data_IF_000436322920
#
_entry.id   IF_000436322920
#
_cell.length_a   1.000
_cell.length_b   1.000
_cell.length_c   1.000
_cell.angle_alpha   90.00
_cell.angle_beta   90.00
_cell.angle_gamma   90.00
#
_symmetry.space_group_name_H-M   'P 1'
#
loop_
_entity.id
_entity.type
_entity.pdbx_description
1 polymer ?
#
# COMPACT_ATOMS: atom_id res chain seq x y z
N UNK A 1 13.10 14.22 -33.54
CA UNK A 1 13.03 14.14 -32.30
C UNK A 1 13.40 15.71 -31.45
N UNK A 2 12.31 16.20 -30.85
CA UNK A 2 12.49 17.07 -30.05
C UNK A 2 12.64 16.72 -27.93
N UNK A 3 13.88 17.55 -27.72
CA UNK A 3 14.11 17.63 -26.61
C UNK A 3 13.67 18.22 -25.59
N UNK A 4 12.48 17.61 -24.97
CA UNK A 4 11.89 19.29 -23.62
C UNK A 4 13.21 19.62 -22.70
N UNK A 5 13.24 20.22 -22.86
CA UNK A 5 14.62 20.72 -21.51
C UNK A 5 13.58 21.42 -20.57
N UNK A 6 13.99 20.16 -19.17
CA UNK A 6 13.07 20.80 -18.03
C UNK A 6 13.79 21.78 -17.14
N UNK A 7 13.36 23.08 -16.97
CA UNK A 7 14.04 24.16 -16.26
C UNK A 7 13.36 23.92 -15.01
N UNK A 8 14.20 23.25 -13.37
CA UNK A 8 13.58 23.81 -12.51
C UNK A 8 13.46 25.23 -11.91
N UNK A 9 12.62 25.54 -11.43
CA UNK A 9 12.25 27.16 -10.70
C UNK A 9 12.95 26.79 -9.08
N UNK A 10 13.65 27.96 -8.92
CA UNK A 10 13.75 27.89 -7.47
C UNK A 10 12.35 28.26 -6.52
N UNK A 11 11.99 27.47 -5.46
CA UNK A 11 10.93 28.26 -4.83
C UNK A 11 11.19 29.03 -4.17
N UNK A 12 10.69 30.61 -3.99
CA UNK A 12 10.44 31.52 -3.43
C UNK A 12 10.03 30.85 -1.96
N UNK A 13 10.92 31.83 -1.15
CA UNK A 13 10.77 31.97 0.44
C UNK A 13 9.70 32.75 0.54
N UNK A 14 8.53 32.72 0.77
CA UNK A 14 7.67 33.66 1.29
C UNK A 14 7.93 34.57 2.77
N UNK A 15 7.44 35.58 3.03
CA UNK A 15 7.68 36.67 4.24
C UNK A 15 7.77 36.42 5.16
N UNK A 16 8.11 36.28 6.48
CA UNK A 16 7.84 36.38 7.65
C UNK A 16 7.09 37.47 8.21
N UNK A 17 5.57 37.00 8.52
CA UNK A 17 4.05 37.57 8.67
C UNK A 17 4.74 38.16 10.26
N UNK A 18 4.66 39.43 10.66
CA UNK A 18 4.82 40.33 11.93
C UNK A 18 3.66 40.56 11.82
N UNK A 19 2.99 40.47 13.24
CA UNK A 19 2.01 41.15 13.45
C UNK A 19 2.21 41.12 15.26
N UNK A 20 1.12 42.34 15.70
CA UNK A 20 1.80 43.33 16.88
C UNK A 20 1.26 43.32 18.23
N UNK A 21 2.33 44.15 18.79
CA UNK A 21 2.53 44.02 20.53
C UNK A 21 1.68 45.43 20.69
N UNK A 22 0.20 44.94 21.44
CA UNK A 22 -0.30 45.69 22.15
C UNK A 22 0.31 46.27 23.60
N UNK A 23 1.18 47.45 23.82
CA UNK A 23 1.70 47.79 24.77
C UNK A 23 0.11 48.11 25.92
N UNK A 24 0.43 47.97 26.92
CA UNK A 24 -0.50 47.81 28.07
C UNK A 24 0.75 48.64 28.62
N UNK A 25 0.18 50.05 29.00
CA UNK A 25 0.71 51.16 29.75
C UNK A 25 0.26 50.82 31.13
N UNK A 26 0.50 49.85 32.10
CA UNK A 26 0.55 51.05 33.57
C UNK A 26 1.45 51.79 34.33
N UNK A 27 0.38 52.50 34.54
CA UNK A 27 1.28 53.99 35.55
C UNK A 27 1.63 53.51 36.95
N UNK A 28 3.20 53.66 36.83
CA UNK A 28 3.14 53.23 39.10
C UNK A 28 2.74 55.33 39.51
N UNK A 29 1.96 55.01 40.54
CA UNK A 29 1.35 56.35 41.14
C UNK A 29 2.32 56.12 42.76
N UNK A 30 3.48 56.52 42.60
CA UNK A 30 3.89 57.05 43.97
C UNK A 30 3.80 56.18 45.69
N UNK A 31 5.34 56.33 45.96
CA UNK A 31 5.55 56.39 47.30
C UNK A 31 6.80 55.96 48.18
N UNK A 32 7.61 57.41 48.57
CA UNK A 32 8.76 57.13 48.63
C UNK A 32 9.29 56.39 49.96
N UNK A 33 10.37 56.49 49.79
CA UNK A 33 11.32 55.34 50.44
C UNK A 33 12.89 55.67 50.33
N UNK A 34 13.50 56.08 50.86
CA UNK A 34 15.49 56.67 50.93
C UNK A 34 16.02 55.55 51.38
N UNK A 35 17.14 55.01 50.72
CA UNK A 35 18.51 55.07 51.46
C UNK A 35 19.29 53.60 51.35
N UNK A 36 20.22 53.61 50.94
CA UNK A 36 21.61 52.97 50.86
C UNK A 36 21.92 51.24 50.89
N UNK A 37 22.00 51.11 50.16
CA UNK A 37 23.21 50.94 49.35
C UNK A 37 23.88 48.87 49.81
N UNK A 38 23.46 48.20 49.85
CA UNK A 38 24.13 47.06 49.38
C UNK A 38 23.52 46.04 48.52
N UNK A 39 24.02 46.20 47.45
CA UNK A 39 23.20 45.48 45.98
C UNK A 39 22.89 43.76 46.80
N UNK A 40 22.01 43.49 47.07
CA UNK A 40 21.08 42.46 47.09
C UNK A 40 20.27 42.51 45.65
N UNK A 41 21.07 42.17 44.52
CA UNK A 41 20.50 41.51 43.67
C UNK A 41 19.39 40.18 43.71
N UNK A 42 18.36 41.04 44.05
CA UNK A 42 17.39 39.83 44.14
C UNK A 42 17.45 38.91 43.08
N UNK A 43 17.60 37.42 43.09
CA UNK A 43 17.56 36.97 42.41
C UNK A 43 16.54 37.20 41.38
N UNK A 44 16.59 37.89 40.36
CA UNK A 44 15.46 38.27 39.30
C UNK A 44 15.14 37.26 38.86
N UNK A 45 13.91 36.34 39.29
CA UNK A 45 13.15 35.29 39.22
C UNK A 45 13.06 34.97 37.64
N UNK A 46 14.15 34.81 36.72
CA UNK A 46 13.94 34.93 35.38
C UNK A 46 13.00 34.34 35.09
N UNK A 47 12.29 35.71 34.53
CA UNK A 47 10.72 35.20 33.67
C UNK A 47 10.47 34.44 33.13
N UNK A 48 11.61 33.74 32.28
CA UNK A 48 11.67 33.04 30.88
C UNK A 48 12.18 31.47 31.82
N UNK A 49 12.50 31.39 32.79
CA UNK A 49 12.79 30.43 33.78
C UNK A 49 11.41 29.24 33.96
N UNK A 50 11.34 28.04 33.41
CA UNK A 50 10.03 27.08 33.34
C UNK A 50 10.63 25.73 34.58
N UNK A 51 9.79 25.26 34.96
CA UNK A 51 9.88 24.02 35.92
C UNK A 51 10.76 22.95 35.00
N UNK A 52 11.55 22.66 35.40
CA UNK A 52 12.32 21.05 35.03
C UNK A 52 11.34 20.10 34.73
N UNK A 53 11.10 19.65 33.73
CA UNK A 53 10.34 18.82 33.19
C UNK A 53 8.41 18.48 33.23
N UNK A 54 8.49 20.20 33.02
CA UNK A 54 7.24 20.43 32.89
C UNK A 54 7.02 20.41 31.59
N UNK A 55 5.88 20.58 30.87
CA UNK A 55 5.76 20.39 29.45
C UNK A 55 3.98 20.83 29.12
N UNK A 56 4.05 21.62 27.34
CA UNK A 56 2.76 22.51 27.78
C UNK A 56 2.84 22.27 26.03
N UNK A 57 1.52 22.10 25.76
CA UNK A 57 1.38 22.32 24.02
C UNK A 57 0.97 23.83 23.78
N UNK A 58 2.46 24.68 22.56
CA UNK A 58 1.69 25.72 22.41
C UNK A 58 0.63 25.60 21.47
N UNK A 59 0.73 24.72 20.66
CA UNK A 59 -0.34 24.68 19.79
C UNK A 59 -0.31 22.72 19.57
N UNK A 60 -1.76 22.65 18.65
CA UNK A 60 -1.37 21.24 18.05
C UNK A 60 -0.17 20.58 17.71
N UNK A 61 0.41 21.25 17.20
CA UNK A 61 1.62 20.12 16.48
C UNK A 61 3.18 20.89 17.44
N UNK A 62 2.73 21.89 18.29
CA UNK A 62 3.79 22.04 19.02
C UNK A 62 4.29 21.51 20.34
N UNK A 63 4.92 20.91 20.90
CA UNK A 63 5.34 20.69 22.43
C UNK A 63 6.19 21.89 22.68
N UNK A 64 6.54 22.41 24.00
CA UNK A 64 7.10 23.00 24.61
C UNK A 64 7.26 22.43 25.63
N UNK A 65 8.71 21.83 25.96
CA UNK A 65 8.94 21.49 27.13
C UNK A 65 10.12 22.01 27.88
N UNK A 66 10.46 22.01 29.44
CA UNK A 66 11.38 22.46 30.48
C UNK A 66 12.77 21.34 30.25
N UNK A 67 13.56 21.71 29.77
CA UNK A 67 14.88 21.39 30.11
C UNK A 67 15.51 21.18 31.80
N UNK A 68 16.28 20.47 31.92
CA UNK A 68 17.07 20.25 33.45
C UNK A 68 17.48 21.84 33.64
N UNK A 69 18.27 22.59 32.68
CA UNK A 69 18.71 24.07 32.76
C UNK A 69 17.27 25.14 32.96
N UNK A 70 16.34 24.58 32.79
CA UNK A 70 14.97 25.65 33.20
C UNK A 70 15.15 26.66 31.90
N UNK A 71 15.34 25.81 30.60
CA UNK A 71 15.47 26.51 29.31
C UNK A 71 13.68 25.72 28.94
N UNK A 72 13.36 26.76 28.02
CA UNK A 72 12.22 26.65 27.29
C UNK A 72 12.94 25.89 25.73
N UNK A 73 12.43 24.71 25.59
CA UNK A 73 12.41 24.05 24.28
C UNK A 73 11.47 23.97 23.11
N UNK A 74 11.26 24.37 22.05
CA UNK A 74 10.22 24.43 21.31
C UNK A 74 10.34 23.25 20.41
N UNK A 75 9.73 21.86 20.49
CA UNK A 75 9.64 20.74 19.95
C UNK A 75 8.55 20.80 18.43
N UNK A 76 8.84 20.64 17.36
CA UNK A 76 7.97 20.10 16.54
C UNK A 76 7.75 18.45 16.72
N UNK A 77 6.27 18.11 17.15
CA UNK A 77 5.91 16.97 17.63
C UNK A 77 5.99 15.88 16.14
N UNK A 78 6.21 16.37 15.23
CA UNK A 78 6.52 15.34 14.10
C UNK A 78 8.01 14.95 14.48
N UNK A 79 9.03 15.99 14.15
CA UNK A 79 10.50 16.00 14.64
C UNK A 79 10.40 14.95 15.88
N UNK A 80 9.87 15.29 16.99
CA UNK A 80 9.89 14.52 18.08
C UNK A 80 9.58 12.90 18.04
N UNK A 81 8.62 12.50 17.36
CA UNK A 81 7.81 11.23 17.03
C UNK A 81 9.11 10.64 16.34
N UNK A 82 9.79 11.16 14.92
CA UNK A 82 11.12 10.94 13.94
C UNK A 82 11.91 10.65 15.26
N UNK A 83 12.07 11.33 16.11
CA UNK A 83 13.34 10.99 16.79
C UNK A 83 13.41 10.61 18.39
N UNK A 84 11.86 9.94 18.32
CA UNK A 84 11.79 9.15 19.49
C UNK A 84 12.03 7.93 19.31
N UNK A 85 11.05 7.68 18.36
CA UNK A 85 10.73 6.13 17.83
C UNK A 85 11.16 5.82 16.74
N UNK A 86 11.32 6.61 15.76
CA UNK A 86 11.54 6.65 14.39
C UNK A 86 11.45 7.20 12.90
N UNK A 87 11.81 7.27 11.89
CA UNK A 87 11.54 8.07 10.76
C UNK A 87 9.96 7.66 9.79
N UNK A 88 9.76 6.70 10.04
CA UNK A 88 8.20 6.27 10.33
C UNK A 88 6.83 6.76 11.25
N UNK A 89 7.08 7.46 12.15
CA UNK A 89 6.08 8.09 12.99
C UNK A 89 5.89 9.07 12.95
N UNK A 90 4.70 9.49 13.07
CA UNK A 90 4.18 11.30 12.83
C UNK A 90 3.52 11.22 14.10
N UNK A 91 3.57 13.05 14.23
CA UNK A 91 2.46 13.15 15.34
C UNK A 91 1.14 13.67 14.80
N UNK A 92 -0.33 13.30 15.67
CA UNK A 92 -1.66 13.36 15.73
C UNK A 92 -1.68 14.26 15.81
N UNK A 93 -0.96 15.19 16.99
CA UNK A 93 -1.35 16.31 17.48
C UNK A 93 -0.25 15.96 19.37
N UNK A 94 -0.60 17.25 19.89
CA UNK A 94 0.26 17.53 21.17
C UNK A 94 -0.71 17.27 22.28
N UNK A 95 -0.33 16.53 23.21
CA UNK A 95 -1.02 16.03 24.37
C UNK A 95 -0.07 16.41 25.78
N UNK A 96 0.23 17.59 26.17
CA UNK A 96 1.38 17.56 27.39
C UNK A 96 1.08 16.91 28.83
N UNK A 97 0.00 16.55 28.44
CA UNK A 97 -0.60 15.78 30.21
C UNK A 97 -0.40 14.30 29.94
N UNK A 98 -0.03 14.06 28.81
CA UNK A 98 0.30 12.39 28.70
C UNK A 98 2.11 12.56 28.26
N UNK A 99 2.64 12.13 29.60
CA UNK A 99 4.12 12.16 29.94
C UNK A 99 4.44 11.16 29.13
N UNK A 100 4.24 10.09 28.39
CA UNK A 100 4.89 8.74 28.05
C UNK A 100 4.63 9.14 26.21
N UNK A 101 3.58 9.78 26.10
CA UNK A 101 3.35 9.85 24.23
C UNK A 101 2.77 11.83 24.33
N UNK A 102 3.76 12.61 25.00
CA UNK A 102 3.29 13.62 24.97
C UNK A 102 3.06 14.88 23.09
N UNK A 103 3.50 14.22 22.14
CA UNK A 103 3.22 14.01 20.59
C UNK A 103 2.16 13.27 20.02
N UNK A 104 1.38 12.68 20.58
CA UNK A 104 0.39 11.66 20.20
C UNK A 104 0.83 11.00 18.85
N UNK A 105 1.74 10.59 19.29
CA UNK A 105 3.05 9.94 18.10
C UNK A 105 2.51 8.37 17.35
N UNK A 106 1.72 8.56 16.68
CA UNK A 106 1.25 7.46 15.77
C UNK A 106 2.12 7.32 14.60
N UNK A 107 1.77 5.75 14.00
CA UNK A 107 2.92 5.33 13.26
C UNK A 107 1.92 5.57 12.15
N UNK A 108 2.34 6.38 11.21
CA UNK A 108 2.30 7.53 9.90
C UNK A 108 1.84 6.06 8.59
N UNK A 109 0.16 5.84 8.05
CA UNK A 109 0.15 5.67 7.06
C UNK A 109 0.25 5.67 5.75
N UNK A 110 0.52 7.36 5.75
CA UNK A 110 0.80 8.15 4.49
C UNK A 110 1.90 8.28 3.33
N UNK A 111 2.96 7.67 3.85
CA UNK A 111 4.13 7.53 3.83
C UNK A 111 5.17 6.12 3.18
N UNK A 112 4.58 5.45 3.03
CA UNK A 112 4.99 4.43 2.20
C UNK A 112 5.52 3.00 3.33
N UNK A 113 4.89 2.60 4.23
CA UNK A 113 5.10 1.47 4.64
C UNK A 113 3.87 1.39 6.07
N UNK A 114 2.83 0.40 6.04
CA UNK A 114 2.20 0.37 7.22
C UNK A 114 2.33 -1.05 8.33
N UNK A 115 2.07 -0.61 9.64
CA UNK A 115 2.76 -1.61 10.47
C UNK A 115 1.25 -2.65 10.69
N UNK A 116 0.13 -2.12 10.35
CA UNK A 116 -0.79 -3.25 10.80
C UNK A 116 -2.12 -2.82 9.87
N UNK A 117 -3.13 -3.91 9.19
CA UNK A 117 -4.41 -3.61 8.73
C UNK A 117 -4.91 -4.80 9.83
N UNK A 118 -6.75 -4.31 9.50
CA UNK A 118 -7.33 -5.40 9.91
C UNK A 118 -8.37 -6.72 8.93
N UNK A 119 -8.28 -8.02 9.11
CA UNK A 119 -8.38 -8.85 8.19
C UNK A 119 -9.85 -8.92 7.64
N UNK A 120 -9.74 -8.82 6.28
CA UNK A 120 -10.62 -7.91 5.37
C UNK A 120 -10.57 -6.16 4.87
N UNK A 121 -9.70 -6.03 5.46
CA UNK A 121 -9.82 -4.82 4.38
C UNK A 121 -9.01 -4.90 3.41
N UNK A 122 -9.51 -4.02 2.16
CA UNK A 122 -9.56 -4.04 0.68
C UNK A 122 -9.69 -2.82 0.57
N UNK A 123 -8.76 -2.09 -0.13
CA UNK A 123 -8.75 -0.77 -0.74
C UNK A 123 -7.88 -0.34 -2.25
N UNK A 124 -8.37 0.20 -2.77
CA UNK A 124 -7.54 0.53 -4.11
C UNK A 124 -6.02 1.67 -3.98
N UNK A 125 -5.18 1.18 -3.79
CA UNK A 125 -3.86 1.84 -4.04
C UNK A 125 -3.77 2.49 -5.69
N UNK A 126 -4.57 2.19 -6.49
CA UNK A 126 -4.75 3.14 -7.72
C UNK A 126 -5.36 2.29 -8.79
N UNK A 127 -5.47 2.86 -10.02
CA UNK A 127 -6.59 2.38 -10.83
C UNK A 127 -6.32 0.81 -11.25
N UNK A 128 -5.26 -0.01 -10.93
CA UNK A 128 -4.99 -1.29 -10.83
C UNK A 128 -4.41 -2.27 -9.84
N UNK A 129 -3.93 -1.33 -8.86
CA UNK A 129 -3.64 -2.17 -7.74
C UNK A 129 -4.61 -2.05 -6.81
N UNK A 130 -4.41 -3.18 -5.70
CA UNK A 130 -5.16 -3.38 -4.28
C UNK A 130 -4.20 -3.37 -3.63
N UNK A 131 -4.72 -3.08 -2.61
CA UNK A 131 -4.04 -3.14 -1.01
C UNK A 131 -4.70 -3.61 -0.35
N UNK A 132 -4.52 -5.23 0.27
CA UNK A 132 -5.69 -6.02 1.23
C UNK A 132 -4.70 -6.59 2.16
N UNK A 133 -5.42 -6.79 3.37
CA UNK A 133 -4.85 -7.17 4.95
C UNK A 133 -4.26 -9.40 4.42
N UNK A 134 -2.95 -8.93 4.42
CA UNK A 134 -2.25 -10.59 4.80
C UNK A 134 -1.97 -10.13 6.47
N UNK A 135 -3.44 -11.17 7.01
CA UNK A 135 -2.69 -11.92 8.29
C UNK A 135 -3.12 -13.08 8.17
N UNK A 136 -2.62 -13.83 9.50
CA UNK A 136 -2.65 -15.04 9.64
C UNK A 136 -3.70 -15.37 10.34
N UNK A 137 -4.75 -16.80 9.90
CA UNK A 137 -5.89 -17.28 10.63
C UNK A 137 -5.98 -17.04 12.08
N UNK A 138 -6.81 -16.24 12.52
CA UNK A 138 -7.05 -15.96 13.90
C UNK A 138 -6.41 -14.82 14.38
N UNK A 139 -5.40 -14.04 13.63
CA UNK A 139 -5.14 -13.07 14.30
C UNK A 139 -5.92 -12.03 14.10
N UNK A 140 -5.79 -10.63 15.16
CA UNK A 140 -6.52 -9.44 14.64
C UNK A 140 -5.89 -8.47 13.87
N UNK A 141 -4.66 -8.72 13.38
CA UNK A 141 -4.23 -7.54 13.10
C UNK A 141 -3.54 -8.61 11.78
N UNK A 142 -2.94 -7.73 10.79
CA UNK A 142 -2.38 -8.33 9.70
C UNK A 142 -1.16 -7.29 9.10
N UNK A 143 -0.57 -7.78 8.12
CA UNK A 143 0.54 -7.01 7.19
C UNK A 143 -0.44 -6.71 5.68
N UNK A 144 -0.46 -5.37 5.76
CA UNK A 144 -0.87 -4.40 4.37
C UNK A 144 -0.14 -4.76 3.39
N UNK A 145 -0.71 -5.49 2.06
CA UNK A 145 -0.09 -6.06 1.15
C UNK A 145 0.04 -5.40 -0.15
N UNK A 146 0.34 -4.62 -0.88
CA UNK A 146 -0.33 -3.80 -2.16
C UNK A 146 -0.02 -5.07 -3.57
N UNK A 147 -0.53 -5.33 -4.26
CA UNK A 147 -0.41 -6.41 -5.48
C UNK A 147 -1.01 -5.86 -6.41
N UNK A 148 -1.17 -6.13 -7.73
CA UNK A 148 -1.74 -5.92 -9.02
C UNK A 148 -3.24 -6.33 -8.48
N UNK A 149 -4.31 -6.09 -9.10
CA UNK A 149 -5.79 -6.73 -9.09
C UNK A 149 -5.85 -7.60 -9.57
N UNK A 150 -4.68 -8.51 -11.08
CA UNK A 150 -4.90 -9.50 -11.76
C UNK A 150 -4.06 -10.70 -10.18
N UNK A 151 -3.18 -10.13 -10.21
CA UNK A 151 -2.21 -10.77 -9.08
C UNK A 151 -3.37 -11.09 -7.95
N UNK A 152 -4.05 -10.41 -7.67
CA UNK A 152 -5.23 -10.39 -6.26
C UNK A 152 -5.77 -11.41 -6.46
N UNK A 153 -6.61 -11.13 -8.00
CA UNK A 153 -7.55 -12.69 -8.52
C UNK A 153 -7.02 -13.62 -8.20
N UNK A 154 -5.84 -13.46 -8.55
CA UNK A 154 -5.19 -14.71 -8.87
C UNK A 154 -4.77 -15.69 -7.45
N UNK A 155 -4.59 -14.96 -6.71
CA UNK A 155 -4.18 -15.55 -4.94
C UNK A 155 -5.69 -16.08 -4.11
N UNK A 156 -6.67 -15.41 -4.58
CA UNK A 156 -8.07 -15.27 -3.96
C UNK A 156 -9.13 -16.29 -5.06
N UNK A 157 -8.97 -16.37 -6.01
CA UNK A 157 -9.94 -17.10 -6.41
C UNK A 157 -9.57 -18.38 -7.62
N UNK A 158 -8.27 -18.24 -7.92
CA UNK A 158 -7.05 -19.34 -8.38
C UNK A 158 -6.85 -18.44 -9.72
N UNK A 159 -5.93 -18.85 -10.06
CA UNK A 159 -5.02 -19.04 -11.65
C UNK A 159 -6.44 -18.57 -12.72
N UNK A 160 -6.90 -18.61 -12.71
CA UNK A 160 -8.16 -18.81 -13.66
C UNK A 160 -9.17 -17.94 -13.57
N UNK A 161 -8.62 -17.00 -12.96
CA UNK A 161 -9.40 -15.26 -12.55
C UNK A 161 -8.52 -14.61 -12.81
N UNK A 162 -8.75 -13.01 -13.84
CA UNK A 162 -8.24 -11.79 -13.94
C UNK A 162 -9.24 -10.36 -13.26
N UNK A 163 -8.32 -9.61 -13.61
CA UNK A 163 -9.16 -8.43 -13.10
C UNK A 163 -9.49 -7.88 -14.70
N UNK A 164 -10.49 -7.91 -14.81
CA UNK A 164 -10.89 -7.04 -16.10
C UNK A 164 -10.59 -5.47 -16.27
N UNK A 165 -11.17 -5.08 -15.22
CA UNK A 165 -11.05 -3.51 -15.19
C UNK A 165 -10.12 -2.43 -14.61
N UNK A 166 -9.80 -3.48 -13.57
CA UNK A 166 -8.74 -3.27 -12.57
C UNK A 166 -9.23 -3.34 -11.30
N UNK A 167 -9.34 -1.95 -10.31
CA UNK A 167 -9.51 -1.34 -8.99
C UNK A 167 -10.63 -0.61 -9.01
N UNK A 168 -11.69 -0.99 -8.56
CA UNK A 168 -12.96 0.12 -8.41
C UNK A 168 -13.58 0.50 -6.70
N UNK A 169 -13.31 1.30 -6.40
CA UNK A 169 -13.52 1.35 -5.21
C UNK A 169 -15.23 1.30 -4.63
N UNK A 170 -15.92 1.72 -5.90
CA UNK A 170 -17.63 1.53 -6.13
C UNK A 170 -18.19 0.09 -5.68
N UNK A 171 -17.19 -0.30 -6.18
CA UNK A 171 -17.62 -2.17 -6.04
C UNK A 171 -16.96 -2.71 -4.57
N UNK A 172 -17.43 -2.95 -3.61
CA UNK A 172 -16.70 -3.32 -2.22
C UNK A 172 -16.69 -4.60 -2.26
N UNK A 173 -17.47 -5.29 -2.36
CA UNK A 173 -17.57 -6.94 -2.91
C UNK A 173 -16.89 -7.34 -3.88
N UNK A 174 -16.48 -6.66 -4.90
CA UNK A 174 -15.68 -6.76 -6.16
C UNK A 174 -14.55 -5.59 -5.92
N UNK A 175 -13.77 -5.63 -5.60
CA UNK A 175 -13.17 -4.03 -5.83
C UNK A 175 -12.37 -4.41 -7.20
N UNK A 176 -11.67 -5.54 -7.02
CA UNK A 176 -10.99 -5.65 -8.71
C UNK A 176 -11.67 -6.45 -9.43
N UNK A 177 -13.23 -6.51 -9.25
CA UNK A 177 -13.52 -7.17 -10.20
C UNK A 177 -12.75 -8.35 -11.29
N UNK A 178 -12.90 -9.30 -9.98
CA UNK A 178 -12.43 -10.89 -10.02
C UNK A 178 -13.33 -11.43 -11.20
N UNK A 179 -13.29 -11.51 -12.53
CA UNK A 179 -14.07 -12.39 -13.55
C UNK A 179 -13.48 -13.30 -13.63
N UNK A 180 -13.85 -14.89 -14.15
CA UNK A 180 -12.91 -15.88 -14.28
C UNK A 180 -11.93 -15.68 -15.83
N UNK A 181 -10.83 -15.38 -15.97
CA UNK A 181 -10.03 -15.40 -16.78
C UNK A 181 -9.96 -16.09 -18.11
N UNK A 182 -10.95 -15.47 -19.42
CA UNK A 182 -10.99 -16.21 -20.34
C UNK A 182 -10.08 -15.12 -21.29
N UNK A 183 -9.28 -15.16 -20.85
CA UNK A 183 -7.94 -14.64 -22.09
C UNK A 183 -7.42 -16.00 -21.94
N UNK A 184 -7.23 -16.41 -23.55
CA UNK A 184 -6.86 -16.35 -24.39
C UNK A 184 -8.05 -15.72 -25.01
N UNK A 185 -8.94 -14.55 -25.37
CA UNK A 185 -9.19 -14.16 -26.76
C UNK A 185 -10.48 -14.40 -27.95
N UNK A 186 -11.14 -15.78 -27.43
CA UNK A 186 -11.74 -16.28 -27.98
C UNK A 186 -12.16 -17.31 -26.67
N UNK A 187 -13.96 -17.60 -26.33
CA UNK A 187 -14.45 -18.47 -26.31
C UNK A 187 -14.04 -19.06 -27.46
N UNK A 188 -13.00 -20.44 -28.11
CA UNK A 188 -13.27 -21.12 -28.52
C UNK A 188 -14.42 -22.30 -28.36
N UNK A 189 -15.26 -21.24 -28.73
CA UNK A 189 -16.74 -22.76 -28.62
C UNK A 189 -16.26 -23.78 -29.62
N UNK A 190 -15.71 -24.19 -28.96
CA UNK A 190 -15.19 -25.77 -29.92
C UNK A 190 -16.90 -26.46 -30.15
N UNK A 191 -17.16 -26.96 -31.11
CA UNK A 191 -18.57 -27.47 -30.99
C UNK A 191 -17.93 -28.99 -30.71
N UNK A 192 -18.55 -29.68 -29.73
CA UNK A 192 -18.29 -30.99 -29.19
C UNK A 192 -18.04 -31.74 -30.31
N UNK A 193 -16.68 -32.46 -30.17
CA UNK A 193 -16.04 -33.36 -31.65
C UNK A 193 -14.94 -32.45 -31.99
N UNK A 194 -15.24 -30.91 -32.21
CA UNK A 194 -13.97 -30.60 -32.71
C UNK A 194 -12.65 -31.21 -32.77
N UNK A 195 -12.00 -31.00 -33.28
CA UNK A 195 -11.00 -31.72 -33.44
C UNK A 195 -9.27 -30.62 -33.54
N UNK A 196 -8.58 -30.91 -33.13
CA UNK A 196 -7.36 -29.96 -33.12
C UNK A 196 -6.13 -30.81 -32.82
N UNK A 197 -4.97 -30.43 -33.86
CA UNK A 197 -3.85 -31.60 -33.99
C UNK A 197 -2.80 -29.96 -32.86
N UNK A 198 -1.77 -30.63 -32.07
CA UNK A 198 -0.79 -29.74 -31.25
C UNK A 198 0.27 -30.44 -31.71
N UNK A 199 1.77 -29.41 -31.73
CA UNK A 199 2.54 -29.33 -32.74
C UNK A 199 3.62 -30.61 -31.70
N UNK A 200 3.41 -31.28 -30.58
CA UNK A 200 4.06 -32.02 -30.13
C UNK A 200 2.84 -33.49 -30.45
N UNK A 201 2.05 -33.42 -31.37
CA UNK A 201 1.46 -34.88 -32.16
C UNK A 201 0.70 -35.35 -31.00
N UNK A 202 -0.06 -34.56 -30.29
CA UNK A 202 -1.10 -34.50 -29.54
C UNK A 202 -2.51 -34.39 -30.08
N UNK A 203 -3.76 -35.21 -30.00
CA UNK A 203 -4.93 -34.49 -30.85
C UNK A 203 -5.79 -34.02 -29.08
N UNK A 204 -5.98 -33.09 -29.84
CA UNK A 204 -6.97 -32.39 -28.63
C UNK A 204 -8.98 -32.88 -28.88
N UNK A 205 -9.72 -32.90 -28.57
CA UNK A 205 -10.95 -33.45 -28.85
C UNK A 205 -11.72 -32.31 -27.92
N UNK A 206 -12.76 -31.55 -28.54
CA UNK A 206 -13.80 -30.78 -27.73
C UNK A 206 -14.64 -31.88 -26.70
N UNK A 207 -14.89 -31.46 -25.48
CA UNK A 207 -15.62 -32.37 -24.61
C UNK A 207 -17.64 -31.83 -24.50
N UNK A 208 -17.16 -30.53 -24.09
CA UNK A 208 -18.57 -29.90 -23.81
C UNK A 208 -18.21 -28.24 -23.94
N UNK A 209 -18.03 -27.81 -25.35
CA UNK A 209 -17.70 -26.63 -25.60
C UNK A 209 -16.74 -25.59 -24.86
N UNK A 210 -16.48 -26.00 -23.73
CA UNK A 210 -15.58 -25.16 -23.05
C UNK A 210 -14.20 -26.08 -22.58
N UNK A 211 -14.22 -27.03 -23.11
CA UNK A 211 -13.01 -28.18 -22.07
C UNK A 211 -12.74 -29.05 -23.82
N UNK A 212 -11.32 -29.00 -23.79
CA UNK A 212 -10.46 -30.18 -24.40
C UNK A 212 -10.18 -31.44 -23.52
N UNK A 213 -10.28 -32.35 -24.28
CA UNK A 213 -9.43 -33.59 -24.10
C UNK A 213 -8.47 -33.72 -24.69
N UNK A 214 -7.32 -34.30 -24.28
CA UNK A 214 -5.83 -34.05 -24.71
C UNK A 214 -5.33 -35.68 -24.83
N UNK A 215 -5.02 -36.42 -26.38
CA UNK A 215 -4.96 -37.75 -26.03
C UNK A 215 -3.29 -37.99 -27.28
N UNK A 216 -2.41 -38.63 -26.53
CA UNK A 216 -1.18 -38.93 -27.36
C UNK A 216 -1.76 -39.70 -28.47
N UNK A 217 -1.08 -39.19 -29.67
CA UNK A 217 -1.90 -39.99 -31.04
C UNK A 217 -1.41 -41.24 -31.15
N UNK A 218 -0.04 -41.26 -30.68
CA UNK A 218 0.49 -43.02 -30.20
C UNK A 218 -0.50 -43.91 -29.49
N UNK A 219 -0.93 -42.92 -28.31
CA UNK A 219 -1.95 -43.86 -27.36
C UNK A 219 -3.61 -43.95 -28.23
N UNK A 220 -3.95 -43.12 -28.99
CA UNK A 220 -5.24 -43.25 -29.80
C UNK A 220 -4.74 -44.67 -30.84
N UNK A 221 -3.72 -44.42 -31.59
CA UNK A 221 -3.29 -45.83 -32.75
C UNK A 221 -3.00 -46.79 -32.17
N UNK A 222 -2.32 -47.03 -30.37
CA UNK A 222 -2.78 -48.12 -30.10
C UNK A 222 -4.10 -48.77 -29.47
N UNK A 223 -5.01 -47.83 -29.55
CA UNK A 223 -6.58 -48.43 -28.90
C UNK A 223 -7.18 -48.30 -30.14
N UNK A 224 -7.41 -48.10 -31.32
CA UNK A 224 -7.86 -48.24 -32.04
C UNK A 224 -7.53 -49.37 -33.30
N UNK A 225 -6.47 -49.32 -33.72
CA UNK A 225 -5.78 -50.51 -34.49
C UNK A 225 -5.23 -51.47 -33.32
N UNK A 226 -4.70 -51.26 -32.10
CA UNK A 226 -3.91 -52.22 -31.39
C UNK A 226 -2.33 -52.66 -31.19
N UNK A 227 -1.79 -53.35 -30.07
CA UNK A 227 -0.24 -52.79 -29.61
C UNK A 227 0.34 -53.23 -31.02
N UNK A 228 1.25 -52.39 -31.30
CA UNK A 228 2.61 -52.04 -32.68
C UNK A 228 2.15 -50.42 -33.48
N UNK A 229 0.86 -50.98 -33.49
CA UNK A 229 0.01 -49.54 -33.90
C UNK A 229 1.03 -48.12 -33.57
N UNK A 230 1.32 -47.34 -35.21
CA UNK A 230 2.30 -45.96 -34.68
C UNK A 230 1.27 -44.87 -35.00
N UNK A 231 1.71 -43.73 -35.11
CA UNK A 231 0.98 -42.09 -35.26
C UNK A 231 2.07 -41.86 -36.49
N UNK A 232 2.00 -41.43 -37.93
CA UNK A 232 2.80 -41.12 -38.75
C UNK A 232 2.21 -39.09 -38.37
N UNK A 233 1.27 -38.82 -38.39
CA UNK A 233 1.32 -37.60 -37.96
C UNK A 233 -0.44 -36.98 -37.41
N UNK A 234 -0.71 -35.96 -36.72
CA UNK A 234 -1.44 -35.66 -36.60
C UNK A 234 -1.97 -35.08 -37.61
N UNK A 235 -3.53 -35.00 -38.28
CA UNK A 235 -4.53 -34.28 -39.05
C UNK A 235 -5.48 -34.16 -38.65
N UNK A 236 -6.38 -32.88 -38.06
CA UNK A 236 -7.24 -32.97 -37.30
C UNK A 236 -8.72 -32.32 -38.55
N UNK A 237 -7.89 -32.38 -39.96
CA UNK A 237 -9.01 -32.29 -41.07
C UNK A 237 -9.97 -33.83 -41.20
N UNK A 238 -8.74 -35.05 -41.15
CA UNK A 238 -9.53 -35.73 -40.94
C UNK A 238 -10.46 -36.62 -39.98
N UNK A 239 -11.76 -36.31 -39.86
CA UNK A 239 -12.04 -36.42 -38.81
C UNK A 239 -12.40 -38.35 -38.43
N UNK A 240 -12.04 -39.34 -39.59
CA UNK A 240 -12.07 -40.37 -39.69
C UNK A 240 -10.64 -40.78 -39.01
N UNK A 241 -9.52 -40.54 -39.14
CA UNK A 241 -8.53 -41.04 -38.84
C UNK A 241 -7.20 -39.59 -38.63
N UNK A 242 -7.69 -39.07 -37.10
CA UNK A 242 -6.29 -37.87 -37.11
C UNK A 242 -5.79 -38.16 -36.26
N UNK A 243 -4.97 -39.30 -35.99
CA UNK A 243 -4.03 -39.40 -35.95
C UNK A 243 -2.72 -40.01 -36.83
N UNK A 244 -3.62 -40.40 -37.81
CA UNK A 244 -2.95 -40.97 -39.52
C UNK A 244 -2.43 -42.47 -39.03
N UNK A 245 -3.16 -43.29 -38.09
CA UNK A 245 -2.64 -44.76 -37.68
C UNK A 245 -2.35 -45.58 -38.61
N UNK A 246 -0.86 -46.09 -38.61
CA UNK A 246 -0.40 -47.79 -39.36
C UNK A 246 -0.15 -48.56 -38.47
N UNK A 247 -0.26 -49.62 -38.70
CA UNK A 247 0.65 -50.75 -38.14
C UNK A 247 1.81 -51.16 -38.94
N UNK A 248 2.59 -50.79 -39.08
CA UNK A 248 3.76 -50.89 -39.72
C UNK A 248 4.32 -52.81 -40.50
N UNK A 249 4.68 -52.80 -41.16
CA UNK A 249 4.82 -54.48 -41.80
C UNK A 249 6.35 -54.70 -41.09
#
# INVERSE_FOLDING_TARGET
>A
MNKRTFTLNPVSSNPVLRYPSRKTTVAVASGLGLLLGGCQVALEENPDACTPGEAMCRDAATLVQCDRDAVHHVIDCNDFCVASRGPEWVSYGCNAADSDDPCQCEYDILDGGIGACEPGDLYCSGDQGVTYCDAVEGDVWGTPVTVTCDEYCHLTFGPDYSSLLGCDAGLPDNICQCEYDIMDGMVAECEPGDLMCLDDGQLAICSDYYSYDYIPCSDKCVADLGEGAISLSCDATDAADPCTCVIPE
#
